data_IF_860737539144
#
_entry.id   IF_860737539144
#
_cell.length_a   1.000
_cell.length_b   1.000
_cell.length_c   1.000
_cell.angle_alpha   90.00
_cell.angle_beta   90.00
_cell.angle_gamma   90.00
#
_symmetry.space_group_name_H-M   'P 1'
#
loop_
_entity.id
_entity.type
_entity.pdbx_description
1 polymer ?
#
# COMPACT_ATOMS: atom_id res chain seq x y z
N UNK A 1 -5.81 12.98 10.08
CA UNK A 1 -5.96 11.22 9.37
C UNK A 1 -5.55 11.62 7.71
N UNK A 2 -5.00 12.65 7.02
CA UNK A 2 -4.79 12.86 5.81
C UNK A 2 -3.43 12.30 5.61
N UNK A 3 -2.66 12.25 6.14
CA UNK A 3 -1.15 12.04 5.82
C UNK A 3 -1.29 10.62 5.20
N UNK A 4 -1.94 9.23 5.71
CA UNK A 4 -1.86 7.86 4.99
C UNK A 4 -2.41 8.30 3.45
N UNK A 5 -3.23 9.02 3.48
CA UNK A 5 -3.98 8.88 2.69
C UNK A 5 -3.20 9.05 0.98
N UNK A 6 -2.75 10.64 1.63
CA UNK A 6 -1.54 11.65 0.56
C UNK A 6 -0.49 10.58 0.32
N UNK A 7 0.28 9.95 1.48
CA UNK A 7 1.42 9.21 0.84
C UNK A 7 0.58 7.97 0.48
N UNK A 8 0.03 7.40 0.07
CA UNK A 8 -0.89 6.21 -0.59
C UNK A 8 -0.75 6.72 -2.06
N UNK A 9 -1.51 7.98 -1.83
CA UNK A 9 -1.71 8.62 -3.31
C UNK A 9 -0.15 9.03 -4.11
N UNK A 10 0.89 9.49 -3.37
CA UNK A 10 2.18 9.78 -3.71
C UNK A 10 2.95 8.51 -4.32
N UNK A 11 2.64 7.43 -3.15
CA UNK A 11 3.58 6.16 -3.74
C UNK A 11 2.41 5.09 -4.73
N UNK A 12 1.67 5.47 -5.41
CA UNK A 12 0.64 4.83 -6.34
C UNK A 12 1.22 5.64 -7.83
N UNK A 13 1.55 6.96 -7.89
CA UNK A 13 1.81 7.83 -8.58
C UNK A 13 2.92 7.58 -8.57
N UNK A 14 4.02 8.29 -8.09
CA UNK A 14 5.59 7.73 -8.45
C UNK A 14 5.73 6.36 -8.45
N UNK A 15 5.49 5.30 -8.15
CA UNK A 15 5.73 4.31 -8.40
C UNK A 15 5.14 3.72 -9.66
N UNK A 16 4.26 4.49 -10.70
CA UNK A 16 4.25 4.10 -11.62
C UNK A 16 4.46 5.02 -12.85
N UNK A 17 5.43 5.84 -12.90
CA UNK A 17 6.28 6.62 -13.27
C UNK A 17 7.72 5.51 -12.87
N UNK A 18 8.15 5.02 -12.07
CA UNK A 18 9.08 4.13 -11.83
C UNK A 18 9.13 2.88 -12.82
N UNK A 19 7.81 2.50 -12.67
CA UNK A 19 7.58 1.22 -13.30
C UNK A 19 7.64 1.58 -15.00
N UNK A 20 6.94 2.77 -15.59
CA UNK A 20 7.12 3.02 -16.74
C UNK A 20 8.31 3.14 -17.31
N UNK A 21 9.19 4.12 -16.81
CA UNK A 21 10.45 4.67 -16.79
C UNK A 21 11.64 4.67 -16.59
N UNK A 22 11.68 3.12 -15.11
CA UNK A 22 12.69 2.96 -14.31
C UNK A 22 13.65 4.17 -13.62
N UNK A 23 12.87 5.48 -13.60
CA UNK A 23 13.70 6.26 -13.09
C UNK A 23 13.03 7.12 -11.88
N UNK A 24 13.33 8.07 -11.05
CA UNK A 24 12.71 8.29 -10.27
C UNK A 24 13.73 9.94 -9.61
N UNK A 25 13.13 10.85 -9.42
CA UNK A 25 13.84 11.75 -9.00
C UNK A 25 12.65 12.56 -7.74
N UNK A 26 13.52 12.58 -6.13
CA UNK A 26 13.15 13.57 -5.10
C UNK A 26 12.21 13.23 -4.84
N UNK A 27 11.78 11.70 -4.55
CA UNK A 27 10.45 11.00 -4.39
C UNK A 27 10.69 11.03 -2.92
N UNK A 28 11.60 10.23 -2.23
CA UNK A 28 11.51 9.57 -0.86
C UNK A 28 12.99 9.95 -0.41
N UNK A 29 13.08 10.09 0.94
CA UNK A 29 12.30 10.79 1.59
C UNK A 29 11.66 12.13 1.78
N UNK A 30 12.42 12.61 0.41
CA UNK A 30 12.05 14.02 0.42
C UNK A 30 10.77 14.82 -0.05
N UNK A 31 9.95 14.20 -0.56
CA UNK A 31 8.65 14.37 -0.89
C UNK A 31 7.68 14.71 0.31
N UNK A 32 6.79 15.92 0.57
CA UNK A 32 6.39 16.91 1.29
C UNK A 32 5.51 15.81 1.90
N UNK A 33 4.64 14.90 1.45
CA UNK A 33 3.95 13.80 1.84
C UNK A 33 4.18 12.46 3.21
N UNK A 34 5.72 13.00 3.06
CA UNK A 34 6.63 12.03 4.07
C UNK A 34 6.99 13.04 4.58
N UNK A 35 6.71 14.40 4.78
CA UNK A 35 7.00 14.88 6.26
C UNK A 35 6.75 14.02 7.09
N UNK A 36 7.24 14.05 8.50
CA UNK A 36 6.35 13.96 9.84
C UNK A 36 6.68 11.96 9.92
N UNK A 37 6.93 11.30 8.81
CA UNK A 37 6.73 10.40 8.45
C UNK A 37 8.22 9.46 8.53
N UNK A 38 8.24 8.77 9.84
CA UNK A 38 9.55 8.14 10.30
C UNK A 38 10.19 7.42 9.26
N UNK A 39 8.55 6.63 8.72
CA UNK A 39 9.74 5.22 8.34
C UNK A 39 8.23 4.52 7.39
N UNK A 40 8.26 4.06 5.86
CA UNK A 40 7.18 3.10 4.82
C UNK A 40 8.08 2.26 4.53
N UNK A 41 7.12 1.04 5.15
CA UNK A 41 8.58 -0.27 5.31
C UNK A 41 6.75 -1.42 4.23
N UNK A 42 7.07 -2.14 3.53
CA UNK A 42 6.49 -2.67 2.76
C UNK A 42 6.36 -4.39 3.18
N UNK A 43 5.19 -4.70 3.02
CA UNK A 43 5.38 -6.12 4.06
C UNK A 43 4.25 -6.94 2.80
N UNK A 44 4.49 -8.12 2.74
CA UNK A 44 3.96 -9.51 2.06
C UNK A 44 3.31 -10.44 3.28
N UNK A 45 2.29 -11.02 2.98
CA UNK A 45 1.09 -11.67 3.88
C UNK A 45 1.77 -13.47 3.33
N UNK A 46 2.33 -13.89 3.62
CA UNK A 46 2.77 -15.26 2.84
C UNK A 46 0.91 -16.23 3.34
N UNK A 47 0.86 -16.97 2.48
CA UNK A 47 -0.15 -17.86 3.26
C UNK A 47 0.72 -18.97 2.88
N UNK A 48 0.85 -20.04 4.23
CA UNK A 48 1.08 -21.29 4.53
C UNK A 48 0.27 -22.21 5.06
N UNK A 49 -0.34 -23.70 4.80
CA UNK A 49 -0.97 -24.23 4.33
C UNK A 49 -2.07 -23.93 5.61
N UNK A 50 -3.16 -24.73 5.74
CA UNK A 50 -4.47 -24.91 6.14
C UNK A 50 -4.54 -25.05 7.28
N UNK A 51 -3.48 -25.67 8.20
CA UNK A 51 -2.78 -25.22 9.60
C UNK A 51 -1.89 -24.44 10.23
N UNK A 52 -1.32 -23.60 9.46
CA UNK A 52 -0.04 -22.67 10.13
C UNK A 52 -1.17 -20.74 10.12
N UNK A 53 -0.51 -20.21 10.78
CA UNK A 53 -0.52 -18.95 10.95
C UNK A 53 -0.07 -17.84 9.86
N UNK A 54 -0.81 -17.12 9.61
CA UNK A 54 -0.20 -16.25 8.44
C UNK A 54 0.96 -15.43 8.64
N UNK A 55 2.51 -15.79 7.62
CA UNK A 55 3.36 -15.17 8.25
C UNK A 55 3.69 -13.83 7.30
N UNK A 56 4.01 -13.06 8.04
CA UNK A 56 4.33 -11.61 7.36
C UNK A 56 5.77 -11.59 7.36
N UNK A 57 5.92 -10.86 5.74
CA UNK A 57 7.54 -10.78 5.69
C UNK A 57 7.64 -9.12 5.45
N UNK A 58 8.53 -8.83 5.63
CA UNK A 58 9.12 -7.65 4.89
C UNK A 58 9.70 -7.52 3.57
N UNK A 59 9.00 -7.24 2.42
CA UNK A 59 9.73 -7.08 0.99
C UNK A 59 10.19 -5.89 0.87
N UNK A 60 10.20 -4.86 1.67
CA UNK A 60 11.03 -3.80 1.20
C UNK A 60 11.00 -2.78 2.31
N UNK A 61 12.27 -1.94 2.96
CA UNK A 61 12.42 -1.05 3.65
C UNK A 61 12.33 0.66 3.14
N UNK A 62 11.97 0.38 1.57
CA UNK A 62 11.77 1.88 1.16
C UNK A 62 10.96 1.67 0.16
N UNK A 63 10.11 2.94 -0.32
CA UNK A 63 9.23 3.19 -1.55
C UNK A 63 10.12 2.61 -2.76
N UNK A 64 11.21 3.68 -2.44
CA UNK A 64 11.94 2.64 -3.97
C UNK A 64 12.54 1.50 -4.32
N UNK A 65 12.99 0.54 -2.73
CA UNK A 65 13.74 -0.95 -2.53
C UNK A 65 11.66 -1.51 -3.33
N UNK A 66 10.49 -1.03 -2.64
CA UNK A 66 9.41 -1.68 -3.75
C UNK A 66 9.05 -1.33 -4.67
N UNK A 67 9.42 0.04 -5.24
CA UNK A 67 9.18 -0.34 -6.90
C UNK A 67 10.28 -1.25 -7.71
N UNK A 68 11.95 -1.09 -7.27
CA UNK A 68 12.55 -2.23 -8.15
C UNK A 68 11.88 -3.21 -7.57
N UNK A 69 11.58 -4.26 -6.73
CA UNK A 69 11.11 -5.65 -6.35
C UNK A 69 9.56 -5.57 -7.34
N UNK A 70 8.86 -4.47 -7.31
CA UNK A 70 7.56 -5.08 -8.13
C UNK A 70 8.14 -4.91 -9.64
N UNK A 71 9.14 -4.17 -10.08
CA UNK A 71 8.94 -4.02 -11.37
C UNK A 71 9.95 -5.37 -11.80
N UNK A 72 11.19 -5.88 -11.08
CA UNK A 72 11.53 -7.36 -11.02
C UNK A 72 10.55 -8.32 -11.20
N UNK A 73 9.60 -7.84 -10.64
CA UNK A 73 8.13 -9.08 -10.30
C UNK A 73 7.52 -8.96 -11.39
N UNK A 74 7.61 -8.42 -12.65
CA UNK A 74 7.01 -8.22 -13.54
C UNK A 74 5.49 -7.06 -13.58
N UNK A 75 5.04 -6.26 -12.14
CA UNK A 75 4.14 -5.64 -12.14
C UNK A 75 4.02 -4.53 -13.55
N UNK A 76 3.30 -4.11 -13.73
CA UNK A 76 3.17 -2.91 -14.66
C UNK A 76 2.01 -2.31 -14.32
N UNK A 77 1.44 -1.95 -13.03
CA UNK A 77 0.94 -0.91 -13.24
C UNK A 77 0.25 -1.13 -11.26
N UNK A 78 0.15 0.35 -10.83
CA UNK A 78 -0.28 0.26 -9.27
C UNK A 78 -1.57 0.72 -9.60
N UNK A 79 -2.50 0.56 -8.90
CA UNK A 79 -3.99 0.91 -9.00
C UNK A 79 -4.66 1.19 -7.27
N UNK A 80 -4.79 2.48 -7.19
CA UNK A 80 -5.89 2.76 -5.80
C UNK A 80 -7.16 2.95 -6.38
N UNK A 81 -8.16 1.64 -5.76
CA UNK A 81 -9.34 2.20 -5.77
C UNK A 81 -10.31 2.41 -4.14
N UNK A 82 -11.30 3.29 -4.43
CA UNK A 82 -11.79 3.13 -3.27
C UNK A 82 -13.08 2.62 -3.13
N UNK A 83 -12.88 1.58 -2.24
CA UNK A 83 -14.72 0.63 -2.20
C UNK A 83 -15.58 1.25 -0.75
N UNK A 84 -16.59 1.92 -1.03
CA UNK A 84 -17.34 2.46 0.01
C UNK A 84 -18.09 1.04 1.44
N UNK A 85 -17.92 0.73 2.01
CA UNK A 85 -18.42 -0.11 3.21
C UNK A 85 -19.62 -0.02 3.11
N UNK A 86 -21.06 -0.74 2.58
CA UNK A 86 -22.20 -0.84 2.52
C UNK A 86 -22.38 -1.50 3.94
N UNK A 87 -22.67 -0.55 5.09
CA UNK A 87 -23.04 -1.08 6.44
C UNK A 87 -24.85 -0.86 6.28
N UNK A 88 -25.13 -2.39 6.36
CA UNK A 88 -26.44 -2.36 6.09
C UNK A 88 -26.97 -2.01 7.41
N UNK A 89 -26.62 -0.60 8.30
CA UNK A 89 -27.14 -0.73 9.57
C UNK A 89 -28.88 -1.29 9.78
N UNK A 90 -29.72 -1.31 9.67
CA UNK A 90 -31.16 -2.43 9.14
C UNK A 90 -31.18 -3.48 9.59
N UNK A 91 -29.67 -4.32 9.50
CA UNK A 91 -29.85 -5.68 9.89
C UNK A 91 -29.81 -5.90 11.24
N UNK A 92 -29.26 -5.07 12.52
CA UNK A 92 -28.93 -4.52 13.92
C UNK A 92 -29.63 -4.34 14.58
N UNK A 93 -31.27 -4.02 14.12
CA UNK A 93 -32.15 -2.92 14.58
C UNK A 93 -33.52 -4.11 14.53
N UNK A 94 -33.10 -5.52 14.30
CA UNK A 94 -34.52 -6.66 14.71
C UNK A 94 -34.50 -7.13 15.68
N UNK A 95 -33.62 -7.20 16.97
CA UNK A 95 -33.65 -7.53 18.11
C UNK A 95 -33.50 -6.61 19.40
N UNK A 96 -34.38 -5.76 18.96
CA UNK A 96 -35.22 -4.94 20.53
C UNK A 96 -36.54 -5.45 20.30
N UNK A 97 -36.71 -6.72 20.59
CA UNK A 97 -38.40 -7.15 21.15
C UNK A 97 -38.39 -7.10 22.75
#
# INVERSE_FOLDING_TARGET
MTGILAQTISITSFGNEYLKSGELTNFYPENSTFQFCNSVVFRKIKKKNIFTSKKVIIVANTPLEWFIYLKENGCKKLQLYYQTEKNDDYKSAGFVG
#
